data_IF_331715659486
#
_entry.id   IF_331715659486
#
_cell.length_a   1.000
_cell.length_b   1.000
_cell.length_c   1.000
_cell.angle_alpha   90.00
_cell.angle_beta   90.00
_cell.angle_gamma   90.00
#
_symmetry.space_group_name_H-M   'P 1'
#
loop_
_entity.id
_entity.type
_entity.pdbx_description
1 polymer ?
#
# COMPACT_ATOMS: atom_id res chain seq x y z
N UNK A 1 31.54 -26.39 -24.67
CA UNK A 1 32.98 -27.36 -24.79
C UNK A 1 33.39 -27.35 -23.08
N UNK A 2 32.94 -28.07 -22.59
CA UNK A 2 32.67 -27.89 -20.86
C UNK A 2 33.63 -29.28 -20.60
N UNK A 3 34.65 -29.60 -19.73
CA UNK A 3 35.56 -30.36 -19.17
C UNK A 3 34.54 -31.29 -17.90
N UNK A 4 34.74 -32.12 -18.30
CA UNK A 4 33.75 -33.55 -17.51
C UNK A 4 34.40 -33.71 -16.26
N UNK A 5 33.82 -33.98 -15.36
CA UNK A 5 34.53 -34.35 -13.69
C UNK A 5 35.39 -35.08 -14.04
N UNK A 6 35.53 -36.24 -15.08
CA UNK A 6 36.53 -37.60 -15.13
C UNK A 6 37.48 -36.77 -16.17
N UNK A 7 37.57 -35.79 -16.49
CA UNK A 7 38.46 -34.82 -17.52
C UNK A 7 39.31 -34.28 -16.81
N UNK A 8 38.92 -33.49 -15.56
CA UNK A 8 39.25 -32.66 -14.78
C UNK A 8 40.27 -33.64 -13.41
N UNK A 9 39.67 -34.57 -13.33
CA UNK A 9 40.44 -35.63 -12.23
C UNK A 9 41.60 -36.24 -13.16
N UNK A 10 41.83 -36.26 -14.65
CA UNK A 10 42.64 -37.19 -15.48
C UNK A 10 44.17 -35.63 -15.82
N UNK A 11 44.33 -34.44 -15.65
CA UNK A 11 44.61 -33.46 -15.96
C UNK A 11 45.83 -33.59 -14.62
N UNK A 12 47.23 -33.85 -15.24
CA UNK A 12 48.20 -33.83 -13.97
C UNK A 12 49.00 -32.22 -14.40
N UNK A 13 48.80 -31.45 -13.67
CA UNK A 13 49.96 -30.34 -13.27
C UNK A 13 51.22 -30.86 -13.18
N UNK A 14 52.44 -30.39 -13.98
CA UNK A 14 53.55 -30.62 -13.69
C UNK A 14 54.25 -30.05 -12.71
N UNK A 15 55.10 -30.58 -11.82
CA UNK A 15 55.35 -29.91 -10.87
C UNK A 15 56.63 -28.62 -10.92
N UNK A 16 56.59 -27.42 -10.63
CA UNK A 16 57.38 -26.37 -10.50
C UNK A 16 59.17 -26.89 -10.21
N UNK A 17 59.86 -26.14 -11.45
CA UNK A 17 61.38 -26.61 -11.09
C UNK A 17 62.08 -26.21 -10.17
N UNK A 18 61.37 -25.27 -9.40
CA UNK A 18 62.41 -24.38 -8.41
C UNK A 18 61.47 -24.05 -7.37
N UNK A 19 61.74 -24.88 -6.04
CA UNK A 19 60.97 -24.96 -4.05
C UNK A 19 60.63 -23.62 -4.03
N UNK A 20 59.15 -23.02 -4.12
CA UNK A 20 58.17 -22.45 -3.94
C UNK A 20 57.97 -21.13 -4.99
N UNK A 21 57.82 -21.78 -6.33
CA UNK A 21 57.26 -20.86 -7.74
C UNK A 21 56.41 -22.02 -8.15
N UNK A 22 55.92 -22.74 -7.43
CA UNK A 22 54.35 -22.97 -7.86
C UNK A 22 53.30 -23.68 -6.37
N UNK A 23 51.78 -23.91 -6.88
CA UNK A 23 51.45 -23.88 -6.31
C UNK A 23 51.34 -25.23 -5.26
N UNK A 24 50.85 -25.35 -4.05
CA UNK A 24 50.97 -26.51 -3.45
C UNK A 24 50.37 -27.99 -3.30
N UNK A 25 51.30 -28.67 -4.25
CA UNK A 25 49.69 -30.17 -4.63
C UNK A 25 48.98 -30.19 -3.79
N UNK A 26 48.91 -30.35 -2.55
CA UNK A 26 47.89 -31.13 -1.36
C UNK A 26 46.97 -29.37 -2.10
N UNK A 27 47.09 -28.35 -1.63
CA UNK A 27 46.28 -27.39 -2.05
C UNK A 27 45.57 -27.31 -3.21
N UNK A 28 46.05 -27.60 -4.22
CA UNK A 28 45.28 -27.87 -5.83
C UNK A 28 44.41 -28.73 -5.54
N UNK A 29 44.84 -30.03 -4.74
CA UNK A 29 44.08 -31.41 -4.55
C UNK A 29 42.89 -31.00 -3.97
N UNK A 30 42.66 -30.18 -2.70
CA UNK A 30 42.02 -29.60 -1.65
C UNK A 30 40.97 -28.97 -2.46
N UNK A 31 41.77 -27.95 -3.61
CA UNK A 31 40.97 -27.25 -4.73
C UNK A 31 40.18 -28.23 -5.39
N UNK A 32 40.35 -29.11 -6.31
CA UNK A 32 39.99 -30.19 -6.98
C UNK A 32 38.69 -30.69 -6.78
N UNK A 33 39.39 -30.93 -5.27
CA UNK A 33 37.89 -31.88 -4.64
C UNK A 33 36.77 -30.74 -4.24
N UNK A 34 36.67 -29.12 -3.65
CA UNK A 34 35.73 -28.64 -3.96
C UNK A 34 34.99 -28.64 -5.24
N UNK A 35 35.96 -28.21 -6.24
CA UNK A 35 35.31 -28.00 -7.24
C UNK A 35 34.71 -29.17 -7.74
N UNK A 36 34.78 -30.66 -7.54
CA UNK A 36 34.30 -31.56 -7.61
C UNK A 36 32.78 -31.86 -7.18
N UNK A 37 32.90 -31.03 -5.89
CA UNK A 37 31.94 -31.12 -4.60
C UNK A 37 30.65 -30.25 -5.65
N UNK A 38 31.00 -29.15 -5.93
CA UNK A 38 29.98 -28.06 -6.32
C UNK A 38 29.75 -28.44 -7.75
N UNK A 39 30.09 -29.28 -8.83
CA UNK A 39 29.94 -29.79 -10.00
C UNK A 39 29.22 -30.54 -10.23
N UNK A 40 28.98 -31.55 -9.49
CA UNK A 40 28.18 -32.17 -8.91
C UNK A 40 26.88 -32.05 -8.57
N UNK A 41 27.29 -31.26 -7.36
CA UNK A 41 25.80 -30.40 -6.88
C UNK A 41 25.37 -29.78 -8.21
N UNK A 42 26.15 -29.16 -9.00
CA UNK A 42 25.50 -28.43 -10.08
C UNK A 42 24.89 -29.31 -10.97
N UNK A 43 25.09 -30.38 -10.93
CA UNK A 43 24.63 -31.47 -12.29
C UNK A 43 23.48 -32.30 -11.57
N UNK A 44 23.31 -32.08 -10.52
CA UNK A 44 22.04 -33.04 -9.75
C UNK A 44 21.16 -31.69 -9.75
N UNK A 45 21.49 -30.68 -9.57
CA UNK A 45 20.53 -28.97 -9.49
C UNK A 45 19.69 -29.32 -10.81
N UNK A 46 21.27 -29.33 -12.08
CA UNK A 46 20.91 -29.53 -13.31
C UNK A 46 19.75 -30.54 -14.35
N UNK A 47 20.02 -31.81 -13.49
CA UNK A 47 19.14 -32.78 -13.55
C UNK A 47 17.44 -32.70 -13.06
N UNK A 48 17.90 -32.61 -11.64
CA UNK A 48 16.68 -31.86 -10.90
C UNK A 48 15.45 -30.32 -11.54
N UNK A 49 16.54 -29.59 -12.34
CA UNK A 49 15.69 -28.87 -12.78
C UNK A 49 15.17 -29.54 -14.24
N UNK A 50 15.98 -30.21 -14.63
CA UNK A 50 15.39 -30.66 -16.23
C UNK A 50 14.51 -31.20 -15.78
N UNK A 51 14.34 -32.56 -14.92
CA UNK A 51 13.41 -33.60 -14.23
C UNK A 51 12.27 -32.27 -13.98
N UNK A 52 12.20 -31.28 -13.61
CA UNK A 52 11.34 -30.17 -13.09
C UNK A 52 10.82 -29.89 -14.51
N UNK A 53 11.20 -29.58 -15.63
CA UNK A 53 10.96 -29.01 -16.34
C UNK A 53 9.98 -29.84 -17.29
N UNK A 54 11.04 -31.38 -17.45
CA UNK A 54 9.69 -32.38 -18.02
C UNK A 54 8.60 -33.04 -17.25
N UNK A 55 8.73 -32.62 -16.02
CA UNK A 55 7.54 -32.93 -15.23
C UNK A 55 6.21 -31.89 -15.39
N UNK A 56 6.89 -30.62 -15.53
CA UNK A 56 5.76 -29.60 -15.95
C UNK A 56 5.28 -29.48 -17.25
N UNK A 57 6.39 -29.71 -18.26
CA UNK A 57 6.29 -30.12 -19.71
C UNK A 57 5.41 -31.44 -19.91
N UNK A 58 5.53 -32.71 -19.25
CA UNK A 58 4.80 -33.85 -19.04
C UNK A 58 3.40 -33.60 -18.46
N UNK A 59 3.07 -32.56 -17.57
CA UNK A 59 2.26 -31.67 -17.00
C UNK A 59 1.29 -30.40 -18.02
N UNK A 60 1.85 -30.56 -18.73
CA UNK A 60 1.65 -29.50 -20.02
C UNK A 60 1.38 -30.47 -21.33
N UNK A 61 1.13 -31.48 -21.19
CA UNK A 61 1.43 -32.86 -22.17
C UNK A 61 -0.03 -33.44 -21.98
N UNK A 62 -0.52 -33.58 -20.67
CA UNK A 62 -1.55 -34.46 -19.93
C UNK A 62 -3.14 -33.38 -20.49
N UNK A 63 -3.25 -33.09 -21.23
CA UNK A 63 -5.12 -32.54 -21.65
C UNK A 63 -5.81 -32.75 -21.07
N UNK A 64 -6.15 -32.57 -19.76
CA UNK A 64 -7.14 -32.48 -18.57
C UNK A 64 -7.94 -31.55 -17.96
N UNK A 65 -7.14 -29.89 -18.72
CA UNK A 65 -7.69 -29.08 -17.95
C UNK A 65 -7.43 -27.47 -18.60
N UNK A 66 -8.12 -27.26 -19.52
CA UNK A 66 -8.33 -26.11 -20.44
C UNK A 66 -9.22 -25.34 -20.35
N UNK A 67 -9.81 -25.40 -18.94
CA UNK A 67 -10.84 -24.57 -18.19
C UNK A 67 -10.47 -23.81 -17.24
N UNK A 68 -9.46 -23.86 -15.88
CA UNK A 68 -9.24 -23.21 -14.90
C UNK A 68 -8.18 -22.29 -15.32
N UNK A 69 -7.37 -22.66 -16.13
CA UNK A 69 -6.55 -21.57 -16.70
C UNK A 69 -7.17 -20.31 -17.64
N UNK A 70 -8.39 -21.08 -18.22
CA UNK A 70 -8.97 -19.55 -18.78
C UNK A 70 -9.34 -18.85 -17.52
N UNK A 71 -9.85 -19.26 -16.78
CA UNK A 71 -10.99 -18.74 -15.56
C UNK A 71 -9.96 -17.59 -15.08
N UNK A 72 -8.75 -17.77 -14.58
CA UNK A 72 -7.60 -17.03 -14.48
C UNK A 72 -6.76 -16.08 -14.95
N UNK A 73 -6.74 -16.22 -15.85
CA UNK A 73 -5.98 -15.74 -17.02
C UNK A 73 -7.70 -14.88 -17.63
N UNK A 74 -8.65 -14.39 -17.45
CA UNK A 74 -9.97 -13.97 -17.44
C UNK A 74 -9.64 -13.41 -16.53
N UNK A 75 -9.60 -13.50 -15.03
CA UNK A 75 -9.80 -12.69 -13.81
C UNK A 75 -8.42 -11.64 -13.74
N UNK A 76 -7.11 -12.28 -14.64
CA UNK A 76 -5.94 -11.38 -14.20
C UNK A 76 -6.58 -10.18 -15.37
N UNK A 77 -7.24 -10.69 -16.38
CA UNK A 77 -7.35 -9.33 -17.42
C UNK A 77 -8.15 -8.39 -16.61
N UNK A 78 -9.48 -8.69 -16.43
CA UNK A 78 -10.39 -7.82 -15.92
C UNK A 78 -9.39 -7.26 -14.13
N UNK A 79 -8.97 -8.01 -13.79
CA UNK A 79 -7.79 -7.09 -12.61
C UNK A 79 -7.37 -6.25 -13.25
N UNK A 80 -6.43 -6.57 -14.25
CA UNK A 80 -5.54 -5.85 -14.50
C UNK A 80 -6.52 -4.61 -15.34
N UNK A 81 -7.41 -4.51 -16.00
CA UNK A 81 -8.48 -3.31 -16.71
C UNK A 81 -9.16 -2.41 -15.54
N UNK A 82 -9.17 -3.60 -14.22
CA UNK A 82 -9.37 -2.29 -12.79
C UNK A 82 -8.34 -1.63 -12.72
N UNK A 83 -7.20 -1.63 -12.74
CA UNK A 83 -6.05 -1.40 -12.06
C UNK A 83 -5.70 -0.55 -12.46
N UNK A 84 -5.94 -0.49 -14.14
CA UNK A 84 -5.61 0.43 -15.27
C UNK A 84 -7.43 1.60 -15.26
N UNK A 85 -7.77 1.41 -14.88
CA UNK A 85 -9.13 2.19 -14.67
C UNK A 85 -8.99 2.72 -13.48
N UNK A 86 -8.30 2.27 -12.50
CA UNK A 86 -8.19 3.19 -11.10
C UNK A 86 -7.29 3.86 -11.11
N UNK A 87 -6.08 3.44 -11.92
CA UNK A 87 -5.03 4.53 -12.35
C UNK A 87 -5.43 5.41 -13.16
N UNK A 88 -6.34 5.51 -14.01
CA UNK A 88 -7.01 6.34 -15.12
C UNK A 88 -7.69 7.32 -14.00
N UNK A 89 -8.62 6.80 -13.19
CA UNK A 89 -9.15 7.47 -12.49
C UNK A 89 -7.94 8.65 -11.22
N UNK A 90 -7.70 8.32 -10.63
CA UNK A 90 -6.47 8.72 -10.39
C UNK A 90 -5.58 9.98 -10.89
N UNK A 91 -4.95 9.50 -12.31
CA UNK A 91 -4.54 10.38 -12.78
C UNK A 91 -5.92 11.84 -13.30
N UNK A 92 -6.75 11.71 -13.69
CA UNK A 92 -7.94 12.80 -13.97
C UNK A 92 -7.95 13.44 -12.75
N UNK A 93 -8.12 12.42 -11.64
CA UNK A 93 -8.27 13.50 -10.53
C UNK A 93 -6.93 14.08 -9.52
N UNK A 94 -5.66 13.96 -10.21
CA UNK A 94 -4.62 14.67 -10.08
C UNK A 94 -4.44 16.00 -11.24
N UNK A 95 -5.00 15.62 -12.37
CA UNK A 95 -5.21 16.92 -13.37
C UNK A 95 -6.23 17.71 -12.89
N UNK A 96 -7.28 16.86 -12.42
CA UNK A 96 -8.63 18.52 -11.71
C UNK A 96 -8.23 18.86 -10.44
N UNK A 97 -7.28 18.41 -9.58
CA UNK A 97 -6.93 19.12 -8.52
C UNK A 97 -5.61 20.36 -9.37
N UNK A 98 -4.77 19.76 -10.50
CA UNK A 98 -4.42 20.90 -11.00
C UNK A 98 -5.01 21.95 -11.54
N UNK A 99 -6.35 21.62 -12.03
CA UNK A 99 -6.99 22.74 -13.05
C UNK A 99 -7.35 23.85 -11.72
N UNK A 100 -8.13 22.75 -10.68
CA UNK A 100 -8.44 23.75 -9.32
C UNK A 100 -7.72 24.72 -9.05
N UNK A 101 -6.32 24.09 -8.52
CA UNK A 101 -5.45 25.03 -8.38
C UNK A 101 -4.84 26.40 -9.09
N UNK A 102 -4.82 26.34 -10.30
CA UNK A 102 -4.98 26.91 -11.81
C UNK A 102 -5.85 28.06 -11.46
N UNK A 103 -7.24 27.97 -11.11
CA UNK A 103 -8.66 28.55 -11.07
C UNK A 103 -8.17 29.31 -9.81
N UNK A 104 -7.60 28.75 -8.74
CA UNK A 104 -7.72 29.44 -7.26
C UNK A 104 -6.24 30.66 -7.68
N UNK A 105 -5.30 30.27 -8.08
CA UNK A 105 -4.60 31.24 -8.42
C UNK A 105 -5.09 32.33 -9.46
N UNK A 106 -5.48 31.89 -10.43
CA UNK A 106 -6.35 33.15 -11.25
C UNK A 106 -7.59 33.81 -10.47
N UNK A 107 -8.22 33.24 -9.69
CA UNK A 107 -8.99 33.70 -8.90
C UNK A 107 -8.37 34.85 -7.86
N UNK A 108 -7.26 34.43 -6.83
CA UNK A 108 -6.80 35.19 -6.16
C UNK A 108 -5.92 36.71 -7.09
N UNK A 109 -5.36 36.16 -8.28
CA UNK A 109 -4.72 37.09 -8.88
C UNK A 109 -5.75 38.38 -9.58
N UNK A 110 -7.54 37.89 -9.68
CA UNK A 110 -8.20 39.28 -10.03
C UNK A 110 -8.38 39.71 -8.84
N UNK A 111 -8.72 39.28 -7.72
CA UNK A 111 -9.25 39.17 -6.15
C UNK A 111 -8.06 41.17 -6.16
N UNK A 112 -6.50 40.53 -6.30
CA UNK A 112 -5.63 41.62 -5.83
C UNK A 112 -5.49 42.58 -7.14
N UNK A 113 -6.05 42.25 -8.73
CA UNK A 113 -6.17 43.30 -9.11
C UNK A 113 -7.66 44.10 -9.50
N UNK A 114 -8.28 43.85 -8.65
CA UNK A 114 -9.82 44.26 -8.12
C UNK A 114 -9.66 45.23 -7.25
N UNK A 115 -8.80 44.82 -6.04
CA UNK A 115 -8.53 45.75 -5.04
C UNK A 115 -7.92 47.40 -5.58
N UNK A 116 -6.34 46.40 -6.60
CA UNK A 116 -5.56 47.89 -7.14
C UNK A 116 -6.58 48.33 -8.13
N UNK A 117 -7.73 48.29 -8.41
CA UNK A 117 -7.99 49.04 -9.35
C UNK A 117 -9.23 50.27 -8.71
N UNK A 118 -9.70 49.44 -7.49
CA UNK A 118 -10.42 49.76 -6.86
C UNK A 118 -10.09 51.02 -6.16
N UNK A 119 -8.65 51.10 -5.44
CA UNK A 119 -7.61 52.04 -5.03
C UNK A 119 -7.34 53.39 -5.70
N UNK A 120 -6.76 52.65 -7.01
CA UNK A 120 -6.44 53.92 -8.11
C UNK A 120 -8.38 54.55 -8.54
N UNK A 121 -9.30 54.16 -8.75
CA UNK A 121 -10.62 55.08 -8.53
C UNK A 121 -10.68 55.43 -7.10
N UNK A 122 -10.29 55.49 -6.29
CA UNK A 122 -10.44 55.74 -5.04
C UNK A 122 -9.48 57.18 -5.00
N UNK A 123 -8.12 57.06 -5.64
CA UNK A 123 -7.55 58.10 -5.45
C UNK A 123 -7.50 58.81 -6.69
N UNK A 124 -8.24 58.50 -8.16
CA UNK A 124 -8.80 59.29 -8.92
C UNK A 124 -9.66 60.01 -8.41
N UNK A 125 -10.84 59.66 -7.52
CA UNK A 125 -12.08 60.47 -7.21
C UNK A 125 -11.83 61.71 -6.09
N UNK A 126 -10.57 60.95 -5.62
CA UNK A 126 -9.94 62.33 -4.63
C UNK A 126 -9.17 63.46 -5.15
N UNK A 127 -8.48 62.91 -6.30
CA UNK A 127 -8.33 63.69 -7.36
C UNK A 127 -9.00 64.56 -7.88
N UNK A 128 -10.25 64.52 -8.44
CA UNK A 128 -10.97 65.20 -8.87
C UNK A 128 -11.59 65.82 -7.91
N UNK A 129 -12.04 64.83 -6.67
CA UNK A 129 -12.73 66.19 -5.41
C UNK A 129 -11.85 67.51 -4.89
N UNK A 130 -10.18 66.92 -5.32
CA UNK A 130 -9.28 68.09 -4.65
C UNK A 130 -9.62 69.44 -5.55
N UNK A 131 -9.40 68.45 -7.16
CA UNK A 131 -9.99 69.74 -8.65
C UNK A 131 -10.81 70.45 -8.37
N UNK A 132 -12.08 69.48 -7.54
CA UNK A 132 -13.76 70.44 -8.01
C UNK A 132 -13.44 71.03 -6.48
N UNK A 133 -12.97 71.46 -5.92
CA UNK A 133 -12.58 71.85 -4.16
C UNK A 133 -11.43 73.70 -4.40
N UNK A 134 -10.64 72.88 -5.35
CA UNK A 134 -9.67 74.24 -6.04
C UNK A 134 -10.54 74.94 -6.92
N UNK A 135 -11.47 74.56 -7.78
CA UNK A 135 -12.60 75.32 -8.42
C UNK A 135 -13.49 75.89 -7.56
N UNK A 136 -14.21 75.14 -6.84
CA UNK A 136 -15.22 75.73 -5.54
C UNK A 136 -14.57 76.61 -4.18
N UNK A 137 -13.45 76.43 -4.11
CA UNK A 137 -12.43 77.33 -2.98
C UNK A 137 -12.93 78.95 -3.78
N UNK A 138 -13.14 79.88 -2.49
CA UNK A 138 -13.30 81.50 -2.90
C UNK A 138 -11.99 81.89 -3.26
N UNK A 139 -12.62 82.56 -4.62
CA UNK A 139 -11.37 83.53 -5.09
C UNK A 139 -11.09 84.52 -4.19
N UNK A 140 -10.18 84.11 -3.98
CA UNK A 140 -9.01 85.02 -2.72
C UNK A 140 -8.09 85.11 -3.94
N UNK A 141 -8.18 86.22 -4.77
CA UNK A 141 -7.04 86.60 -6.24
C UNK A 141 -6.28 87.20 -5.02
N UNK A 142 -4.86 86.68 -5.37
CA UNK A 142 -3.73 87.60 -5.57
C UNK A 142 -3.48 88.07 -6.66
N UNK A 143 -4.28 89.03 -7.27
CA UNK A 143 -4.23 89.80 -8.62
C UNK A 143 -3.48 91.20 -8.52
N UNK A 144 -2.23 91.66 -8.06
CA UNK A 144 -1.65 92.73 -8.68
C UNK A 144 -2.06 92.61 -9.69
N UNK A 145 -2.84 93.47 -10.39
CA UNK A 145 -3.42 94.08 -11.76
C UNK A 145 -5.04 94.74 -12.01
N UNK A 146 -4.44 96.33 -11.95
CA UNK A 146 -5.44 97.55 -11.93
C UNK A 146 -6.64 97.04 -12.60
N UNK A 147 -7.77 97.27 -11.84
CA UNK A 147 -9.15 96.58 -12.85
C UNK A 147 -10.36 96.31 -12.33
N UNK A 148 -10.91 97.46 -11.32
CA UNK A 148 -12.53 97.24 -10.61
C UNK A 148 -12.89 96.14 -10.17
N UNK A 149 -13.24 96.03 -8.91
CA UNK A 149 -14.15 95.15 -7.94
C UNK A 149 -15.69 95.29 -8.34
N UNK A 150 -16.32 94.43 -9.32
CA UNK A 150 -17.60 94.58 -9.07
C UNK A 150 -18.30 93.53 -8.05
N UNK A 151 -18.82 94.37 -7.08
CA UNK A 151 -19.63 93.24 -6.00
C UNK A 151 -20.98 92.97 -6.12
N UNK A 152 -20.93 91.59 -6.29
CA UNK A 152 -22.41 91.08 -7.06
C UNK A 152 -23.10 90.95 -5.33
N UNK A 153 -24.04 92.17 -5.38
CA UNK A 153 -24.58 92.42 -4.51
C UNK A 153 -25.86 91.08 -4.59
N UNK A 154 -26.19 90.37 -4.01
CA UNK A 154 -27.51 89.54 -4.30
C UNK A 154 -28.21 90.54 -3.57
N UNK A 155 -28.93 91.50 -4.32
CA UNK A 155 -30.23 92.47 -4.16
C UNK A 155 -31.50 91.26 -3.83
N UNK A 156 -32.29 91.82 -2.92
CA UNK A 156 -33.53 91.03 -2.66
C UNK A 156 -34.23 90.73 -4.03
N UNK A 157 -34.50 89.79 -3.80
CA UNK A 157 -36.00 88.91 -4.79
C UNK A 157 -36.75 90.42 -5.32
N UNK A 158 -36.97 91.37 -5.50
CA UNK A 158 -37.90 92.53 -5.76
C UNK A 158 -37.25 93.13 -7.35
N UNK A 159 -36.73 92.92 -7.77
CA UNK A 159 -35.92 93.51 -9.23
C UNK A 159 -35.26 92.14 -10.32
N UNK A 160 -35.62 90.73 -9.81
CA UNK A 160 -35.66 89.91 -10.80
C UNK A 160 -36.33 89.71 -11.62
N UNK A 161 -35.66 89.84 -13.14
CA UNK A 161 -36.57 90.39 -14.79
C UNK A 161 -37.54 89.02 -14.48
N UNK A 162 -38.38 88.62 -14.99
CA UNK A 162 -39.81 88.11 -14.76
C UNK A 162 -39.13 86.63 -15.39
N UNK A 163 -37.99 86.88 -16.28
CA UNK A 163 -37.23 85.43 -17.18
C UNK A 163 -35.98 84.54 -15.88
N UNK A 164 -35.71 85.17 -15.43
CA UNK A 164 -35.06 84.82 -14.47
C UNK A 164 -35.62 83.97 -13.22
N UNK A 165 -36.79 84.26 -12.90
CA UNK A 165 -37.60 83.72 -11.75
C UNK A 165 -37.95 82.33 -12.50
N UNK A 166 -38.61 82.60 -13.53
CA UNK A 166 -39.14 81.54 -14.60
C UNK A 166 -37.82 80.25 -14.54
N UNK A 167 -36.76 81.01 -14.81
CA UNK A 167 -35.59 80.05 -15.34
C UNK A 167 -35.21 79.07 -13.58
N UNK A 168 -35.08 79.50 -12.75
CA UNK A 168 -35.15 78.83 -11.31
C UNK A 168 -36.34 78.08 -11.12
N UNK A 169 -37.43 78.61 -11.61
CA UNK A 169 -38.92 77.49 -11.67
C UNK A 169 -38.53 76.36 -12.51
N UNK A 170 -38.00 76.23 -14.04
CA UNK A 170 -37.54 75.69 -14.62
C UNK A 170 -36.58 74.33 -13.91
N UNK A 171 -35.23 75.17 -13.43
CA UNK A 171 -34.08 74.45 -12.85
C UNK A 171 -34.61 73.72 -11.73
N UNK A 172 -35.51 73.44 -10.88
CA UNK A 172 -36.10 73.40 -9.71
C UNK A 172 -37.02 72.20 -10.27
N UNK A 173 -37.65 72.90 -11.34
CA UNK A 173 -38.65 71.57 -11.79
C UNK A 173 -38.19 70.37 -12.50
N UNK A 174 -36.77 70.43 -13.28
CA UNK A 174 -35.81 69.42 -13.72
C UNK A 174 -34.84 69.18 -12.52
N UNK A 175 -34.48 69.86 -11.47
CA UNK A 175 -33.74 68.96 -10.55
C UNK A 175 -34.80 68.08 -9.80
N UNK A 176 -36.02 68.38 -9.67
CA UNK A 176 -36.70 67.15 -8.99
C UNK A 176 -37.53 66.35 -9.56
N UNK A 177 -37.51 66.82 -11.44
CA UNK A 177 -37.22 65.36 -12.26
C UNK A 177 -36.22 64.68 -11.62
N UNK A 178 -34.94 64.55 -11.90
CA UNK A 178 -33.57 64.11 -11.86
C UNK A 178 -33.28 63.19 -10.94
N UNK A 179 -33.88 63.73 -9.51
CA UNK A 179 -34.08 63.07 -8.29
C UNK A 179 -35.01 61.92 -8.22
N UNK A 180 -36.23 62.26 -8.85
CA UNK A 180 -37.14 61.13 -8.93
C UNK A 180 -36.74 60.50 -10.05
N UNK A 181 -36.34 60.63 -11.20
CA UNK A 181 -35.71 59.40 -11.92
C UNK A 181 -34.74 58.86 -11.29
N UNK A 182 -33.50 59.48 -10.47
CA UNK A 182 -33.02 58.35 -9.74
C UNK A 182 -33.37 57.81 -8.60
N UNK A 183 -34.01 57.98 -8.00
CA UNK A 183 -35.08 57.30 -6.64
C UNK A 183 -36.01 56.46 -7.37
N UNK A 184 -36.45 56.73 -9.02
CA UNK A 184 -37.12 55.25 -9.41
C UNK A 184 -35.57 54.50 -9.68
N UNK A 185 -34.98 54.99 -10.52
CA UNK A 185 -33.82 53.52 -11.04
C UNK A 185 -32.88 53.07 -9.58
N UNK A 186 -33.20 53.71 -8.28
CA UNK A 186 -32.31 53.31 -7.31
C UNK A 186 -33.05 52.35 -6.80
N UNK A 187 -34.70 52.30 -6.54
CA UNK A 187 -35.79 51.22 -7.00
C UNK A 187 -35.67 50.38 -7.09
N UNK A 188 -35.75 50.38 -8.61
CA UNK A 188 -35.81 49.24 -9.19
C UNK A 188 -34.02 48.88 -9.43
N UNK A 189 -33.01 49.25 -9.06
CA UNK A 189 -31.49 48.54 -8.52
C UNK A 189 -31.78 47.52 -7.74
N UNK A 190 -32.56 48.51 -6.47
CA UNK A 190 -33.00 47.28 -5.22
C UNK A 190 -34.18 46.24 -5.47
N UNK A 191 -34.98 46.74 -6.13
CA UNK A 191 -35.75 45.44 -6.62
C UNK A 191 -34.97 44.18 -7.39
N UNK A 192 -34.16 44.86 -8.19
CA UNK A 192 -33.24 43.67 -9.30
C UNK A 192 -31.91 42.68 -7.85
N UNK A 193 -31.80 43.64 -7.22
CA UNK A 193 -30.59 43.05 -5.84
C UNK A 193 -31.22 41.92 -5.27
N UNK A 194 -32.40 42.55 -4.63
CA UNK A 194 -33.19 41.74 -3.68
C UNK A 194 -33.61 39.99 -4.71
N UNK A 195 -34.32 40.07 -5.76
CA UNK A 195 -34.78 39.01 -6.41
C UNK A 195 -33.20 38.28 -6.56
N UNK A 196 -32.01 39.34 -7.00
CA UNK A 196 -31.07 38.18 -7.42
C UNK A 196 -30.37 37.50 -5.82
N UNK A 197 -30.46 38.41 -4.77
CA UNK A 197 -30.31 37.41 -3.49
C UNK A 197 -31.01 36.31 -2.92
N UNK A 198 -32.63 36.52 -3.20
CA UNK A 198 -33.24 35.71 -2.80
C UNK A 198 -33.26 34.87 -3.68
N UNK A 199 -32.59 34.33 -5.12
CA UNK A 199 -32.68 33.48 -6.53
C UNK A 199 -31.28 32.83 -5.82
N UNK A 200 -30.04 33.64 -5.36
CA UNK A 200 -28.70 32.70 -4.42
C UNK A 200 -29.11 32.13 -3.27
N UNK A 201 -30.29 32.78 -1.97
CA UNK A 201 -30.02 31.98 -1.04
C UNK A 201 -31.12 30.63 -1.24
N UNK A 202 -31.99 30.67 -2.38
CA UNK A 202 -32.43 29.74 -2.57
C UNK A 202 -31.75 28.40 -3.51
N UNK A 203 -30.74 28.88 -4.39
CA UNK A 203 -29.49 27.96 -4.87
C UNK A 203 -29.01 27.22 -3.96
N UNK A 204 -28.30 28.32 -2.63
CA UNK A 204 -27.45 27.96 -1.93
C UNK A 204 -27.81 26.75 -0.73
N UNK A 205 -29.56 27.33 -0.70
CA UNK A 205 -30.52 26.38 0.37
C UNK A 205 -30.49 24.68 -0.51
N UNK A 206 -30.76 24.93 -1.81
CA UNK A 206 -31.16 23.29 -2.53
C UNK A 206 -29.59 22.71 -2.68
N UNK A 207 -28.52 23.27 -3.02
CA UNK A 207 -27.49 22.66 -3.12
C UNK A 207 -27.10 21.94 -1.50
N UNK A 208 -27.40 22.62 -0.55
CA UNK A 208 -27.22 22.49 0.92
C UNK A 208 -27.90 21.25 1.35
N UNK A 209 -28.93 21.61 1.06
CA UNK A 209 -29.88 19.96 0.83
C UNK A 209 -29.40 18.69 0.41
N UNK A 210 -28.73 18.97 -1.08
CA UNK A 210 -28.25 18.06 -2.01
C UNK A 210 -26.81 17.39 -1.01
N UNK A 211 -26.25 18.32 -0.63
CA UNK A 211 -25.53 17.97 0.27
C UNK A 211 -25.31 17.22 1.22
N UNK A 212 -26.47 17.72 2.12
CA UNK A 212 -26.80 17.30 3.33
C UNK A 212 -27.39 15.75 3.37
N UNK A 213 -28.60 15.30 2.14
CA UNK A 213 -29.23 14.05 1.99
C UNK A 213 -27.76 13.04 1.39
N UNK A 214 -27.22 13.69 0.09
CA UNK A 214 -25.85 12.76 -0.25
C UNK A 214 -24.80 12.89 0.68
N UNK A 215 -24.46 13.20 1.67
CA UNK A 215 -23.56 13.24 2.95
C UNK A 215 -23.98 12.04 3.67
N UNK A 216 -26.01 12.23 4.12
CA UNK A 216 -26.36 11.54 5.43
C UNK A 216 -26.36 9.98 4.57
N UNK A 217 -26.58 10.00 3.04
CA UNK A 217 -26.21 8.28 2.40
C UNK A 217 -25.07 7.73 2.35
N UNK A 218 -24.19 8.19 1.88
CA UNK A 218 -22.92 8.09 2.26
C UNK A 218 -22.74 7.38 3.40
N UNK A 219 -22.88 8.21 5.01
CA UNK A 219 -22.79 8.07 6.28
C UNK A 219 -23.59 6.68 6.43
N UNK A 220 -24.48 6.87 6.12
CA UNK A 220 -25.91 5.34 6.45
C UNK A 220 -24.82 4.10 5.57
N UNK A 221 -24.28 4.41 4.16
CA UNK A 221 -23.72 3.43 4.03
C UNK A 221 -22.30 2.63 4.25
N UNK A 222 -21.39 4.02 4.83
CA UNK A 222 -20.28 3.61 5.47
C UNK A 222 -20.61 3.02 7.10
N UNK A 223 -21.74 3.45 7.55
CA UNK A 223 -21.81 2.68 8.86
C UNK A 223 -22.50 1.31 8.50
N UNK A 224 -23.58 0.87 7.09
CA UNK A 224 -23.67 -0.21 7.02
C UNK A 224 -22.29 -1.25 6.67
N UNK A 225 -21.43 -0.75 5.58
CA UNK A 225 -19.90 -1.47 5.73
C UNK A 225 -19.30 -1.79 6.68
N UNK A 226 -18.60 -0.47 7.50
CA UNK A 226 -18.19 -0.94 8.90
C UNK A 226 -18.88 -1.95 9.65
N UNK A 227 -19.93 -2.14 9.59
CA UNK A 227 -21.20 -2.83 10.68
C UNK A 227 -21.09 -4.72 9.96
N UNK A 228 -20.99 -4.37 8.53
CA UNK A 228 -20.70 -5.80 7.84
C UNK A 228 -19.04 -6.26 8.18
N UNK A 229 -18.17 -5.46 7.81
CA UNK A 229 -16.90 -5.87 8.02
C UNK A 229 -16.76 -6.47 9.41
N UNK A 230 -17.35 -5.65 10.60
CA UNK A 230 -17.33 -6.04 11.75
C UNK A 230 -17.95 -7.51 12.26
N UNK A 231 -18.98 -7.60 11.76
CA UNK A 231 -19.35 -9.04 11.76
C UNK A 231 -18.83 -10.11 11.10
N UNK A 232 -18.35 -9.74 9.67
CA UNK A 232 -17.08 -10.43 8.98
C UNK A 232 -15.98 -10.88 9.95
N UNK A 233 -15.26 -9.60 10.26
CA UNK A 233 -14.21 -10.31 11.30
C UNK A 233 -14.62 -10.88 12.62
N UNK A 234 -15.87 -10.80 13.32
CA UNK A 234 -16.36 -11.46 13.86
C UNK A 234 -15.98 -12.95 13.81
N UNK A 235 -17.32 -13.04 12.44
CA UNK A 235 -17.06 -14.51 12.17
C UNK A 235 -15.88 -14.94 12.01
N UNK A 236 -15.10 -14.81 11.05
CA UNK A 236 -13.87 -15.35 11.18
C UNK A 236 -13.13 -15.36 12.00
N UNK A 237 -12.92 -14.71 13.70
CA UNK A 237 -12.35 -14.65 14.38
C UNK A 237 -12.78 -16.22 15.79
N UNK A 238 -14.26 -16.09 15.09
CA UNK A 238 -15.17 -17.35 15.64
C UNK A 238 -14.54 -18.61 15.25
N UNK A 239 -14.65 -18.71 13.82
CA UNK A 239 -13.75 -19.72 13.09
C UNK A 239 -12.85 -20.06 13.34
N UNK A 240 -11.76 -18.82 13.89
CA UNK A 240 -10.25 -19.39 14.00
C UNK A 240 -10.31 -20.05 15.39
N UNK A 241 -10.76 -19.57 16.14
CA UNK A 241 -10.98 -20.28 17.48
C UNK A 241 -11.69 -21.39 17.71
N UNK A 242 -12.34 -21.51 17.01
CA UNK A 242 -12.77 -23.25 16.73
C UNK A 242 -11.92 -24.48 16.47
N UNK A 243 -10.77 -23.30 15.16
CA UNK A 243 -10.20 -24.63 14.82
C UNK A 243 -9.18 -24.36 15.51
N UNK A 244 -8.86 -23.33 16.63
CA UNK A 244 -7.43 -23.57 17.10
C UNK A 244 -8.32 -24.54 18.46
N UNK A 245 -9.10 -24.52 19.03
CA UNK A 245 -9.80 -25.58 19.70
C UNK A 245 -10.13 -26.78 19.22
N UNK A 246 -9.84 -26.75 18.34
CA UNK A 246 -10.12 -28.66 17.48
C UNK A 246 -8.40 -28.80 17.10
N UNK A 247 -7.22 -28.10 17.10
CA UNK A 247 -6.29 -28.61 17.13
C UNK A 247 -5.47 -29.13 18.28
N UNK A 248 -6.02 -28.27 19.71
CA UNK A 248 -5.67 -28.51 21.31
C UNK A 248 -6.24 -29.44 21.29
N UNK A 249 -7.59 -30.10 21.04
CA UNK A 249 -8.42 -31.02 21.31
C UNK A 249 -7.71 -32.62 20.81
N UNK A 250 -7.36 -32.32 19.47
CA UNK A 250 -6.39 -33.44 18.91
C UNK A 250 -5.07 -33.83 19.60
N UNK A 251 -3.94 -32.55 19.85
CA UNK A 251 -2.91 -32.69 20.63
C UNK A 251 -3.36 -33.10 22.00
N UNK A 252 -4.30 -32.73 22.69
CA UNK A 252 -5.23 -33.63 23.75
C UNK A 252 -4.82 -35.00 23.70
N UNK A 253 -5.70 -35.48 22.82
CA UNK A 253 -6.27 -36.43 22.32
C UNK A 253 -4.56 -37.85 22.19
N UNK A 254 -4.19 -37.08 21.63
CA UNK A 254 -2.39 -37.47 20.88
C UNK A 254 -1.37 -37.75 22.64
N UNK A 255 -1.58 -37.01 23.32
CA UNK A 255 -1.03 -36.44 24.43
C UNK A 255 -2.14 -37.73 25.26
N UNK A 256 -2.94 -38.03 25.44
CA UNK A 256 -3.73 -38.88 26.31
C UNK A 256 -2.99 -40.92 25.76
N UNK A 257 -3.27 -40.52 24.59
CA UNK A 257 -2.78 -41.75 23.81
C UNK A 257 -1.58 -42.16 24.31
N UNK A 258 -0.26 -41.20 24.15
CA UNK A 258 0.71 -42.01 24.35
C UNK A 258 1.09 -42.17 25.63
N UNK A 259 0.11 -41.48 27.10
CA UNK A 259 0.40 -41.25 28.37
C UNK A 259 -0.32 -43.15 28.66
N UNK A 260 -1.08 -43.27 27.94
CA UNK A 260 -1.70 -44.79 27.64
C UNK A 260 -0.87 -45.66 27.67
N UNK A 261 0.11 -45.57 26.36
CA UNK A 261 1.03 -46.73 26.12
C UNK A 261 2.18 -46.53 26.73
N UNK A 262 2.58 -45.42 27.19
CA UNK A 262 3.95 -45.83 28.30
C UNK A 262 3.12 -45.96 29.76
N UNK A 263 1.64 -46.52 30.71
CA UNK A 263 1.26 -46.89 30.89
C UNK A 263 1.03 -48.49 30.95
N UNK A 264 0.94 -48.77 29.66
CA UNK A 264 1.24 -50.14 29.01
C UNK A 264 2.70 -51.12 29.05
N UNK A 265 3.55 -49.88 28.42
CA UNK A 265 4.76 -50.15 28.31
C UNK A 265 4.94 -50.84 30.14
N UNK A 266 4.85 -49.32 30.65
CA UNK A 266 5.58 -49.64 32.56
C UNK A 266 5.17 -51.00 33.06
N UNK A 267 3.46 -51.12 32.85
CA UNK A 267 2.54 -52.63 32.96
C UNK A 267 3.77 -53.89 32.90
N UNK A 268 3.93 -53.87 31.18
CA UNK A 268 4.57 -55.10 30.82
C UNK A 268 5.92 -55.07 31.55
N UNK A 269 6.63 -53.97 31.06
CA UNK A 269 8.23 -53.53 32.11
C UNK A 269 8.26 -55.06 33.44
N UNK A 270 7.18 -54.16 34.28
CA UNK A 270 7.19 -54.92 35.65
C UNK A 270 6.83 -56.32 35.60
N UNK A 271 5.81 -56.31 34.40
CA UNK A 271 5.56 -57.87 34.82
C UNK A 271 6.73 -59.03 34.32
N UNK A 272 7.10 -58.50 33.00
CA UNK A 272 8.47 -59.11 32.72
C UNK A 272 9.58 -59.21 33.28
N UNK A 273 9.85 -57.96 34.28
CA UNK A 273 11.13 -57.88 35.35
C UNK A 273 10.93 -58.54 36.57
N UNK A 274 9.51 -58.61 36.71
CA UNK A 274 9.22 -59.69 37.83
C UNK A 274 9.06 -61.36 37.64
N UNK A 275 8.60 -61.53 36.53
CA UNK A 275 8.71 -62.70 35.95
C UNK A 275 10.57 -63.00 35.46
N UNK A 276 11.24 -62.27 35.28
CA UNK A 276 12.71 -62.49 35.61
C UNK A 276 13.40 -62.71 36.55
N UNK A 277 13.10 -61.82 37.28
CA UNK A 277 13.06 -62.11 38.69
C UNK A 277 13.24 -63.63 39.59
N UNK A 278 11.86 -63.89 39.30
CA UNK A 278 11.57 -64.57 39.73
C UNK A 278 12.44 -66.16 38.66
N UNK A 279 11.98 -66.16 37.37
CA UNK A 279 13.20 -67.29 36.93
C UNK A 279 14.76 -67.20 37.28
N UNK A 280 15.07 -66.00 37.88
CA UNK A 280 16.48 -65.78 38.11
C UNK A 280 16.50 -66.79 39.38
N UNK A 281 15.62 -66.64 40.69
CA UNK A 281 15.12 -67.03 41.84
C UNK A 281 15.38 -68.60 41.63
N UNK A 282 14.51 -69.11 41.04
CA UNK A 282 14.10 -70.36 41.08
C UNK A 282 15.64 -71.47 40.19
N UNK A 283 16.01 -70.57 39.62
CA UNK A 283 17.58 -71.07 38.67
C UNK A 283 18.54 -71.06 39.87
N UNK A 284 18.59 -70.19 40.89
CA UNK A 284 19.53 -70.35 41.76
C UNK A 284 18.47 -71.73 42.99
N UNK A 285 17.84 -71.54 43.27
CA UNK A 285 17.27 -72.45 44.24
C UNK A 285 17.45 -73.76 43.54
N UNK A 286 17.22 -74.34 42.52
CA UNK A 286 17.87 -75.33 41.37
C UNK A 286 19.10 -76.01 41.29
N UNK A 287 20.12 -74.91 41.49
CA UNK A 287 21.29 -75.13 41.87
C UNK A 287 22.31 -75.13 40.50
N UNK A 288 21.72 -74.68 38.95
CA UNK A 288 21.62 -74.75 37.57
C UNK A 288 22.44 -73.50 37.45
N UNK A 289 23.56 -73.26 37.56
CA UNK A 289 24.66 -72.09 36.88
C UNK A 289 25.35 -72.15 35.49
N UNK A 290 24.47 -73.30 35.10
CA UNK A 290 24.69 -73.13 33.35
C UNK A 290 23.21 -72.25 32.88
N UNK A 291 23.80 -71.25 31.76
CA UNK A 291 23.19 -70.72 30.92
C UNK A 291 22.70 -71.42 29.83
N UNK A 292 21.29 -72.20 30.23
CA UNK A 292 20.99 -72.47 28.45
C UNK A 292 20.42 -72.73 27.47
N UNK A 293 20.14 -70.97 27.68
CA UNK A 293 19.70 -69.84 26.65
C UNK A 293 20.45 -68.67 26.41
N UNK A 294 21.14 -69.07 25.32
CA UNK A 294 21.79 -67.83 24.58
C UNK A 294 20.50 -66.39 24.24
N UNK A 295 21.24 -65.43 24.87
CA UNK A 295 20.05 -64.33 24.60
C UNK A 295 19.50 -64.14 23.01
N UNK A 296 17.91 -63.92 23.27
CA UNK A 296 17.40 -63.61 22.11
C UNK A 296 17.91 -62.97 20.55
N UNK A 297 19.26 -61.79 21.54
CA UNK A 297 19.79 -60.62 20.56
C UNK A 297 20.65 -61.41 19.77
N UNK A 298 20.89 -62.45 20.23
CA UNK A 298 21.89 -63.32 19.40
C UNK A 298 21.71 -63.98 18.76
N UNK A 299 20.60 -64.49 18.46
CA UNK A 299 20.26 -65.45 17.33
C UNK A 299 19.85 -64.77 16.29
N UNK A 300 20.48 -65.83 15.36
CA UNK A 300 20.89 -65.33 13.79
C UNK A 300 19.45 -64.89 13.09
N UNK A 301 18.10 -65.14 13.66
CA UNK A 301 17.08 -64.29 12.79
C UNK A 301 16.90 -63.05 13.00
N UNK A 302 17.66 -62.48 14.07
CA UNK A 302 17.88 -60.98 14.82
C UNK A 302 18.85 -60.52 14.64
N UNK A 303 19.72 -60.93 14.29
CA UNK A 303 21.14 -59.89 13.88
C UNK A 303 20.67 -59.64 12.61
N UNK A 304 20.92 -57.81 12.51
CA UNK A 304 21.19 -56.93 11.90
C UNK A 304 22.36 -57.83 10.75
N UNK A 305 21.69 -58.04 10.03
CA UNK A 305 23.09 -58.72 8.76
C UNK A 305 24.01 -57.58 8.74
N UNK A 306 25.37 -57.83 9.01
CA UNK A 306 26.46 -57.16 8.75
C UNK A 306 26.89 -56.41 7.17
N UNK A 307 25.81 -55.40 7.54
CA UNK A 307 25.73 -54.31 5.77
C UNK A 307 23.85 -54.08 5.60
N UNK A 308 23.11 -54.05 6.94
CA UNK A 308 21.79 -53.40 6.72
C UNK A 308 21.86 -52.29 8.13
N UNK A 309 22.87 -51.41 8.12
CA UNK A 309 22.44 -50.10 9.10
C UNK A 309 21.80 -49.72 8.41
N UNK A 310 20.86 -48.39 8.75
CA UNK A 310 20.31 -47.18 8.25
C UNK A 310 20.69 -45.81 7.71
N UNK A 311 21.66 -46.51 7.27
CA UNK A 311 22.96 -45.05 6.95
C UNK A 311 23.62 -45.82 5.84
N UNK A 312 23.48 -45.62 4.79
CA UNK A 312 24.35 -45.68 3.16
C UNK A 312 25.80 -45.11 3.46
N UNK A 313 25.96 -44.12 3.66
CA UNK A 313 27.54 -44.01 4.42
C UNK A 313 28.29 -44.67 5.43
N UNK A 314 28.00 -45.54 5.97
CA UNK A 314 28.79 -46.34 6.90
C UNK A 314 29.39 -47.68 6.18
N UNK A 315 28.42 -48.05 5.35
CA UNK A 315 28.58 -49.13 4.54
C UNK A 315 29.89 -49.31 3.31
N UNK A 316 29.60 -47.77 3.08
CA UNK A 316 30.55 -47.70 1.94
C UNK A 316 31.94 -47.65 2.76
N UNK A 317 32.31 -47.41 3.81
CA UNK A 317 33.53 -47.27 4.81
C UNK A 317 34.15 -48.35 5.07
N UNK A 318 32.93 -49.23 5.02
CA UNK A 318 33.15 -51.42 5.97
C UNK A 318 33.58 -52.30 4.17
N UNK A 319 32.93 -51.62 3.31
CA UNK A 319 33.06 -52.48 1.90
C UNK A 319 34.41 -51.90 1.32
N UNK A 320 35.03 -50.82 1.63
CA UNK A 320 36.57 -50.13 1.46
C UNK A 320 37.51 -51.03 1.67
N UNK A 321 37.56 -51.07 3.06
CA UNK A 321 38.65 -51.62 4.21
C UNK A 321 38.85 -52.85 3.71
N UNK A 322 38.04 -53.74 3.09
CA UNK A 322 38.62 -55.20 3.06
C UNK A 322 38.73 -55.47 1.14
N UNK A 323 38.46 -54.27 0.47
CA UNK A 323 39.27 -54.45 -0.73
C UNK A 323 40.71 -54.69 -0.63
N UNK A 324 41.68 -53.50 -0.07
CA UNK A 324 42.74 -53.33 0.18
C UNK A 324 43.46 -54.34 1.01
N UNK A 325 43.47 -55.14 1.33
CA UNK A 325 43.81 -56.36 2.32
C UNK A 325 43.86 -57.82 1.49
N UNK A 326 43.76 -58.00 -0.13
CA UNK A 326 43.57 -59.16 -0.80
C UNK A 326 44.47 -59.39 -1.90
N UNK A 327 45.84 -58.21 -2.11
CA UNK A 327 46.61 -57.96 -2.54
C UNK A 327 47.99 -57.73 -2.29
N UNK A 328 48.66 -58.27 -1.53
CA UNK A 328 50.08 -58.66 -1.30
C UNK A 328 49.84 -59.96 -0.80
#
# INVERSE_FOLDING_TARGET
MTLTLDEVRRIRFPMARRPGDGYRAAEVDDFVDRVDATFAAMTDESERLKAQLEALKSSDDRSQYDEPDSELAEEIERLKAQLEEARAAQRSRGDEARTVKRYESELTQLRNENARLNSQLSDARRELATARSATEAPATSQLVGDGKVERIEVTTSAQASPAVARMIELSTASAERVVSEAQDEANRKIAVAERKVHELTVDAQTRAERIESAARVNSEKLESDAKANADQVNIDAANRRDDLFRQLESERDVLLARVDRLREFESNYRQAFVSQLRTQADRMDQAAFEPSETPHLLEPDHRVERGASATPRLDALIGRGQRDGSNN
#
